data_IF_695848611968
#
_entry.id   IF_695848611968
#
_cell.length_a   1.000
_cell.length_b   1.000
_cell.length_c   1.000
_cell.angle_alpha   90.00
_cell.angle_beta   90.00
_cell.angle_gamma   90.00
#
_symmetry.space_group_name_H-M   'P 1'
#
loop_
_entity.id
_entity.type
_entity.pdbx_description
1 polymer ?
#
# COMPACT_ATOMS: atom_id res chain seq x y z
N UNK A 1 22.12 -4.10 8.97
CA UNK A 1 21.90 -5.62 8.27
C UNK A 1 21.52 -5.12 6.82
N UNK A 2 21.88 -5.72 5.76
CA UNK A 2 21.46 -5.56 4.77
C UNK A 2 19.71 -6.10 4.15
N UNK A 3 18.85 -5.45 3.89
CA UNK A 3 17.54 -5.64 3.67
C UNK A 3 17.63 -6.64 2.48
N UNK A 4 17.63 -7.81 3.21
CA UNK A 4 17.64 -9.09 2.02
C UNK A 4 16.12 -8.89 1.26
N UNK A 5 15.62 -8.47 1.14
CA UNK A 5 14.15 -7.98 0.17
C UNK A 5 14.53 -9.49 -0.79
N UNK A 6 13.45 -10.23 -0.31
CA UNK A 6 12.87 -11.68 -0.55
C UNK A 6 12.41 -11.19 -2.17
N UNK A 7 13.24 -12.38 -3.20
CA UNK A 7 12.71 -12.40 -4.56
C UNK A 7 11.11 -12.13 -4.27
N UNK A 8 9.65 -12.87 -3.46
CA UNK A 8 9.04 -12.42 -2.98
C UNK A 8 8.43 -11.13 -2.63
N UNK A 9 9.02 -10.63 -2.24
CA UNK A 9 9.03 -9.01 -2.01
C UNK A 9 8.60 -7.98 -3.53
N UNK A 10 9.71 -8.41 -3.95
CA UNK A 10 9.88 -8.20 -5.36
C UNK A 10 8.61 -8.33 -6.28
N UNK A 11 8.30 -9.52 -6.16
CA UNK A 11 7.14 -10.04 -7.06
C UNK A 11 5.68 -9.15 -6.40
N UNK A 12 5.38 -9.16 -5.06
CA UNK A 12 4.38 -8.43 -4.75
C UNK A 12 4.96 -7.05 -4.70
N UNK A 13 5.64 -6.13 -4.89
CA UNK A 13 5.80 -4.96 -5.72
C UNK A 13 5.25 -5.24 -7.07
N UNK A 14 5.59 -5.68 -8.22
CA UNK A 14 5.48 -5.90 -9.67
C UNK A 14 3.78 -5.61 -9.39
N UNK A 15 3.23 -6.76 -8.13
CA UNK A 15 2.02 -6.83 -8.63
C UNK A 15 1.28 -5.46 -7.91
N UNK A 16 1.59 -5.01 -7.02
CA UNK A 16 1.15 -3.70 -6.67
C UNK A 16 1.35 -2.43 -7.84
N UNK A 17 2.28 -2.57 -8.37
CA UNK A 17 2.69 -1.79 -10.07
C UNK A 17 1.66 -2.08 -10.86
N UNK A 18 1.33 -3.59 -11.47
CA UNK A 18 0.60 -3.95 -12.14
C UNK A 18 -1.17 -3.86 -11.87
N UNK A 19 -1.36 -3.57 -10.65
CA UNK A 19 -2.72 -3.38 -9.90
C UNK A 19 -3.36 -2.09 -10.13
N UNK A 20 -4.67 -2.59 -11.08
CA UNK A 20 -5.50 -1.35 -11.49
C UNK A 20 -6.46 -0.94 -10.84
N UNK A 21 -7.18 -1.74 -9.55
CA UNK A 21 -8.06 -1.67 -8.76
C UNK A 21 -7.41 -1.35 -7.23
N UNK A 22 -8.24 -0.54 -6.41
CA UNK A 22 -7.30 0.12 -5.29
C UNK A 22 -7.54 -1.02 -4.53
N UNK A 23 -8.46 -2.48 -4.54
CA UNK A 23 -8.62 -3.97 -3.76
C UNK A 23 -7.10 -4.33 -3.86
N UNK A 24 -6.70 -4.31 -5.19
CA UNK A 24 -5.53 -5.53 -5.99
C UNK A 24 -4.81 -4.84 -5.02
N UNK A 25 -4.15 -3.46 -4.88
CA UNK A 25 -3.23 -2.86 -4.59
C UNK A 25 -2.64 -3.04 -2.86
N UNK A 26 -4.34 -3.24 -2.14
CA UNK A 26 -4.11 -3.64 -0.80
C UNK A 26 -3.80 -5.18 -0.82
N UNK A 27 -4.34 -5.96 -1.37
CA UNK A 27 -3.59 -7.48 -1.35
C UNK A 27 -2.38 -7.56 -1.39
N UNK A 28 -1.70 -6.90 -2.93
CA UNK A 28 -0.33 -6.84 -3.02
C UNK A 28 0.64 -5.91 -1.51
N UNK A 29 0.23 -4.89 -1.04
CA UNK A 29 1.05 -4.51 0.02
C UNK A 29 0.77 -5.30 1.43
N UNK A 30 -0.19 -6.23 1.33
CA UNK A 30 -0.65 -6.91 2.60
C UNK A 30 0.65 -8.50 2.10
N UNK A 31 0.44 -8.85 1.06
CA UNK A 31 1.45 -10.08 0.77
C UNK A 31 3.32 -8.97 0.86
N UNK A 32 3.22 -7.66 0.21
CA UNK A 32 4.80 -7.03 0.77
C UNK A 32 5.20 -7.19 2.17
N UNK A 33 4.16 -7.00 3.02
CA UNK A 33 4.34 -6.89 4.92
C UNK A 33 4.20 -8.28 5.39
N UNK A 34 3.67 -9.03 4.70
CA UNK A 34 3.86 -10.68 4.76
C UNK A 34 5.27 -11.17 4.47
N UNK A 35 5.77 -10.82 3.37
CA UNK A 35 7.03 -11.29 3.20
C UNK A 35 8.40 -10.12 3.68
N UNK A 36 8.09 -9.26 4.47
CA UNK A 36 9.23 -8.59 4.84
C UNK A 36 9.41 -8.97 6.67
N UNK A 37 10.50 -9.25 6.39
CA UNK A 37 11.43 -10.02 7.85
C UNK A 37 10.89 -8.58 8.81
N UNK A 38 10.32 -9.35 9.98
CA UNK A 38 10.14 -8.33 11.14
C UNK A 38 11.42 -8.07 12.44
N UNK A 39 12.10 -7.17 11.49
CA UNK A 39 13.48 -6.70 12.28
C UNK A 39 13.74 -5.50 12.02
N UNK A 40 14.37 -4.55 13.18
CA UNK A 40 14.77 -3.18 13.06
C UNK A 40 15.28 -2.67 11.45
N UNK A 41 15.95 -3.67 11.03
CA UNK A 41 16.17 -3.05 9.17
C UNK A 41 15.18 -2.66 8.43
N UNK A 42 13.80 -3.22 8.69
CA UNK A 42 12.62 -3.01 7.76
C UNK A 42 11.54 -2.28 8.67
N UNK A 43 11.44 -1.53 9.54
CA UNK A 43 10.21 -1.12 10.25
C UNK A 43 10.37 0.41 9.51
N UNK A 44 10.93 1.16 9.31
CA UNK A 44 11.00 2.33 7.99
C UNK A 44 9.95 1.27 7.15
N UNK A 45 10.16 0.61 6.71
CA UNK A 45 9.69 0.08 5.01
C UNK A 45 8.07 -0.28 5.70
N UNK A 46 8.13 -0.88 6.57
CA UNK A 46 6.44 -1.18 7.32
C UNK A 46 6.09 -0.40 7.63
N UNK A 47 6.35 0.98 7.82
CA UNK A 47 5.33 2.19 8.37
C UNK A 47 5.17 2.41 7.04
N UNK A 48 5.70 2.56 6.02
CA UNK A 48 5.41 3.49 4.73
C UNK A 48 4.97 2.38 4.11
N UNK A 49 4.35 1.28 3.98
CA UNK A 49 3.71 0.01 3.63
C UNK A 49 2.08 0.52 4.59
N UNK A 50 2.08 0.15 5.57
CA UNK A 50 0.56 0.74 6.55
C UNK A 50 0.40 2.23 6.10
N UNK A 51 1.07 3.29 6.07
CA UNK A 51 1.06 4.18 5.14
C UNK A 51 0.17 4.44 4.28
N UNK A 52 0.69 3.72 3.15
CA UNK A 52 0.24 3.82 1.68
C UNK A 52 -1.10 2.95 2.15
N UNK A 53 -1.57 1.55 2.58
CA UNK A 53 -2.39 1.01 2.70
C UNK A 53 -3.68 1.89 3.45
N UNK A 54 -3.33 2.42 4.39
CA UNK A 54 -4.60 3.51 4.77
C UNK A 54 -4.86 4.55 4.10
N UNK A 55 -4.25 4.85 3.09
CA UNK A 55 -4.58 6.03 2.08
C UNK A 55 -5.18 5.11 1.27
N UNK A 56 -4.82 4.19 0.60
CA UNK A 56 -5.50 3.30 -0.48
C UNK A 56 -7.21 3.36 0.18
N UNK A 57 -6.85 2.34 1.34
CA UNK A 57 -8.42 2.57 2.26
C UNK A 57 -9.32 3.52 2.02
N UNK A 58 -9.07 4.74 2.67
CA UNK A 58 -9.75 5.72 2.50
C UNK A 58 -10.11 6.41 1.02
N UNK A 59 -9.22 6.51 -0.55
CA UNK A 59 -9.47 6.71 -1.38
C UNK A 59 -10.56 5.85 -2.07
N UNK A 60 -10.53 3.90 -1.52
CA UNK A 60 -11.83 3.63 -2.32
C UNK A 60 -13.03 3.72 -1.06
N UNK A 61 -12.72 4.41 -0.12
CA UNK A 61 -14.06 4.32 0.47
C UNK A 61 -14.75 6.24 0.36
N UNK A 62 -13.61 6.91 0.00
CA UNK A 62 -14.19 8.31 -0.52
C UNK A 62 -14.94 7.84 -2.58
N UNK A 63 -13.97 7.30 -3.10
CA UNK A 63 -14.60 6.79 -4.50
C UNK A 63 -16.36 6.35 -4.25
N UNK A 64 -16.46 5.26 -3.31
CA UNK A 64 -17.81 4.98 -3.36
C UNK A 64 -18.93 6.45 -2.13
N UNK A 65 -18.57 7.01 -1.57
CA UNK A 65 -19.04 7.83 -1.00
C UNK A 65 -19.51 9.62 -1.58
N UNK A 66 -18.66 9.87 -2.58
CA UNK A 66 -18.38 11.15 -2.77
C UNK A 66 -18.38 11.30 -4.53
N UNK A 67 -19.59 11.57 -5.50
CA UNK A 67 -19.64 12.94 -6.32
C UNK A 67 -18.94 13.78 -6.35
N UNK A 68 -18.35 14.85 -6.62
CA UNK A 68 -17.61 15.84 -6.68
C UNK A 68 -17.66 16.35 -5.63
N UNK A 69 -17.12 16.80 -4.17
CA UNK A 69 -17.02 18.10 -3.43
C UNK A 69 -16.68 19.21 -4.32
N UNK A 70 -17.78 20.40 -4.36
CA UNK A 70 -17.23 21.10 -4.78
C UNK A 70 -16.93 21.66 -3.44
N UNK A 71 -15.36 22.39 -3.28
CA UNK A 71 -14.49 23.01 -3.13
C UNK A 71 -15.54 24.27 -3.02
N UNK A 72 -16.48 25.18 -2.32
CA UNK A 72 -16.49 26.19 -2.02
C UNK A 72 -15.40 26.94 -1.33
N UNK A 73 -15.02 27.85 -2.13
CA UNK A 73 -14.38 28.99 -1.34
C UNK A 73 -15.25 30.04 -1.64
N UNK A 74 -15.33 30.76 -0.81
CA UNK A 74 -15.96 32.47 -1.12
C UNK A 74 -15.04 33.28 -0.96
#
# INVERSE_FOLDING_TARGET
MPANLTPQYMEAERRFKQANSVPEKIAALEEMMATIPRHKGTEKLQADLKKKMSVLRKESEQQKKGGPRQSFVV
#
